data_IF_203682360725
#
_entry.id   IF_203682360725
#
_cell.length_a   1.000
_cell.length_b   1.000
_cell.length_c   1.000
_cell.angle_alpha   90.00
_cell.angle_beta   90.00
_cell.angle_gamma   90.00
#
_symmetry.space_group_name_H-M   'P 1'
#
loop_
_entity.id
_entity.type
_entity.pdbx_description
1 polymer ?
#
# COMPACT_ATOMS: atom_id res chain seq x y z
N UNK A 1 -58.87 -18.83 -21.82
CA UNK A 1 -58.18 -20.75 -21.89
C UNK A 1 -56.57 -19.95 -21.83
N UNK A 2 -55.55 -20.92 -21.47
CA UNK A 2 -54.05 -20.38 -21.83
C UNK A 2 -53.93 -20.96 -22.46
N UNK A 3 -53.10 -20.31 -23.17
CA UNK A 3 -52.11 -20.48 -24.82
C UNK A 3 -50.83 -21.26 -24.02
N UNK A 4 -50.57 -22.58 -24.55
CA UNK A 4 -49.09 -23.04 -24.40
C UNK A 4 -48.27 -24.08 -25.58
N UNK A 5 -47.20 -24.33 -26.26
CA UNK A 5 -46.39 -24.64 -26.95
C UNK A 5 -46.99 -26.07 -26.94
N UNK A 6 -47.64 -26.64 -28.03
CA UNK A 6 -47.04 -28.55 -28.26
C UNK A 6 -46.47 -29.00 -29.03
N UNK A 7 -45.95 -30.33 -29.16
CA UNK A 7 -45.21 -31.13 -30.08
C UNK A 7 -46.20 -32.08 -30.31
N UNK A 8 -46.75 -31.34 -31.84
CA UNK A 8 -47.38 -32.82 -32.44
C UNK A 8 -46.98 -33.29 -33.21
N UNK A 9 -47.01 -35.32 -32.52
CA UNK A 9 -46.39 -36.04 -33.76
C UNK A 9 -47.49 -36.39 -34.30
N UNK A 10 -47.69 -36.99 -35.87
CA UNK A 10 -48.91 -37.50 -36.66
C UNK A 10 -48.22 -38.89 -37.29
N UNK A 11 -48.71 -39.96 -37.12
CA UNK A 11 -48.26 -41.25 -37.51
C UNK A 11 -49.88 -41.51 -38.32
N UNK A 12 -49.24 -42.08 -39.56
CA UNK A 12 -50.14 -42.78 -40.74
C UNK A 12 -50.37 -44.36 -40.23
N UNK A 13 -51.06 -45.05 -39.97
CA UNK A 13 -51.51 -46.19 -40.32
C UNK A 13 -53.01 -46.67 -40.91
N UNK A 14 -53.21 -48.24 -41.44
CA UNK A 14 -53.75 -48.65 -42.11
C UNK A 14 -54.29 -49.52 -40.92
N UNK A 15 -56.26 -49.99 -40.91
CA UNK A 15 -56.83 -50.49 -40.31
C UNK A 15 -57.94 -51.28 -40.93
N UNK A 16 -57.88 -52.28 -40.87
CA UNK A 16 -58.99 -53.02 -42.20
C UNK A 16 -59.17 -52.25 -44.36
N UNK A 17 -57.51 -51.81 -44.18
CA UNK A 17 -57.24 -51.35 -45.60
C UNK A 17 -58.47 -49.61 -45.38
N UNK A 18 -58.57 -49.58 -44.48
CA UNK A 18 -58.79 -47.87 -44.53
C UNK A 18 -57.46 -47.12 -43.79
N UNK A 19 -56.93 -46.12 -44.36
CA UNK A 19 -56.24 -45.16 -43.24
C UNK A 19 -56.59 -44.09 -42.48
N UNK A 20 -55.79 -44.25 -41.24
CA UNK A 20 -56.04 -43.45 -39.97
C UNK A 20 -54.96 -42.90 -39.44
N UNK A 21 -55.06 -41.69 -38.80
CA UNK A 21 -53.71 -41.12 -38.32
C UNK A 21 -54.00 -41.17 -36.93
N UNK A 22 -53.10 -41.27 -36.27
CA UNK A 22 -52.87 -41.33 -34.59
C UNK A 22 -52.33 -39.61 -34.37
N UNK A 23 -52.83 -38.97 -33.87
CA UNK A 23 -52.13 -37.73 -33.06
C UNK A 23 -51.72 -37.57 -31.87
N UNK A 24 -50.13 -37.99 -31.39
CA UNK A 24 -49.80 -37.69 -29.99
C UNK A 24 -49.31 -36.05 -30.00
N UNK A 25 -50.16 -35.77 -28.43
CA UNK A 25 -49.81 -34.17 -28.18
C UNK A 25 -48.92 -34.09 -26.73
N UNK A 26 -47.84 -33.09 -27.01
CA UNK A 26 -47.05 -33.57 -25.75
C UNK A 26 -46.66 -31.75 -25.14
N UNK A 27 -47.05 -31.03 -24.37
CA UNK A 27 -47.07 -30.19 -23.82
C UNK A 27 -45.68 -29.68 -23.68
N UNK A 28 -44.82 -29.13 -24.04
CA UNK A 28 -43.57 -28.57 -23.89
C UNK A 28 -42.90 -27.27 -23.83
N UNK A 29 -43.84 -26.48 -23.21
CA UNK A 29 -43.79 -25.52 -22.06
C UNK A 29 -42.37 -25.41 -21.10
N UNK A 30 -42.22 -26.40 -20.49
CA UNK A 30 -41.21 -26.38 -19.34
C UNK A 30 -39.93 -26.38 -20.44
N UNK A 31 -39.89 -27.66 -21.54
CA UNK A 31 -39.20 -27.64 -22.48
C UNK A 31 -38.55 -26.24 -22.87
N UNK A 32 -39.39 -25.54 -23.77
CA UNK A 32 -38.95 -24.35 -23.91
C UNK A 32 -38.37 -23.35 -22.97
N UNK A 33 -39.13 -22.96 -21.88
CA UNK A 33 -38.45 -21.92 -20.87
C UNK A 33 -37.24 -22.00 -20.04
N UNK A 34 -36.84 -23.45 -20.32
CA UNK A 34 -36.00 -24.08 -19.91
C UNK A 34 -34.65 -23.65 -20.62
N UNK A 35 -34.79 -23.96 -22.56
CA UNK A 35 -34.25 -23.45 -23.67
C UNK A 35 -34.12 -21.87 -23.33
N UNK A 36 -34.83 -20.96 -23.19
CA UNK A 36 -34.89 -19.93 -23.81
C UNK A 36 -34.25 -19.28 -21.66
N UNK A 37 -34.59 -19.97 -21.14
CA UNK A 37 -33.83 -19.25 -19.56
C UNK A 37 -31.47 -19.75 -20.04
N UNK A 38 -31.25 -20.69 -20.66
CA UNK A 38 -30.10 -21.23 -20.87
C UNK A 38 -29.39 -20.48 -22.39
N UNK A 39 -30.42 -20.08 -23.12
CA UNK A 39 -30.08 -18.92 -24.21
C UNK A 39 -29.60 -17.84 -23.54
N UNK A 40 -30.95 -17.11 -22.47
CA UNK A 40 -30.51 -15.70 -22.08
C UNK A 40 -29.41 -15.95 -21.45
N UNK A 41 -28.93 -17.28 -20.29
CA UNK A 41 -27.45 -17.00 -19.71
C UNK A 41 -26.53 -17.18 -20.45
N UNK A 42 -26.23 -17.85 -21.53
CA UNK A 42 -25.32 -17.94 -22.99
C UNK A 42 -25.02 -16.49 -23.43
N UNK A 43 -26.40 -15.83 -23.56
CA UNK A 43 -26.00 -14.40 -24.22
C UNK A 43 -25.07 -13.46 -22.82
N UNK A 44 -25.97 -12.69 -22.00
CA UNK A 44 -25.51 -12.68 -20.50
C UNK A 44 -24.33 -12.85 -20.43
N UNK A 45 -24.24 -14.14 -20.71
CA UNK A 45 -22.30 -14.54 -20.00
C UNK A 45 -21.07 -13.98 -21.21
N UNK A 46 -21.79 -13.75 -22.60
CA UNK A 46 -21.11 -13.51 -24.10
C UNK A 46 -21.15 -11.95 -23.99
N UNK A 47 -22.11 -10.83 -23.57
CA UNK A 47 -21.89 -10.13 -23.51
C UNK A 47 -21.49 -9.54 -22.45
N UNK A 48 -21.38 -9.86 -20.90
CA UNK A 48 -20.19 -9.95 -19.82
C UNK A 48 -18.76 -9.59 -20.79
N UNK A 49 -18.29 -10.91 -20.84
CA UNK A 49 -16.81 -10.58 -21.71
C UNK A 49 -17.07 -10.09 -22.92
N UNK A 50 -17.43 -9.78 -24.19
CA UNK A 50 -17.36 -8.99 -25.11
C UNK A 50 -17.14 -7.31 -24.03
N UNK A 51 -17.72 -6.89 -23.09
CA UNK A 51 -17.50 -5.92 -22.44
C UNK A 51 -16.88 -5.50 -21.67
N UNK A 52 -15.52 -6.69 -21.47
CA UNK A 52 -14.69 -6.63 -20.59
C UNK A 52 -13.45 -5.77 -20.64
N UNK A 53 -13.15 -4.84 -20.01
CA UNK A 53 -11.85 -4.42 -20.61
C UNK A 53 -10.22 -4.77 -21.19
N UNK A 54 -10.50 -6.63 -20.27
CA UNK A 54 -9.10 -6.61 -20.39
C UNK A 54 -9.63 -7.72 -21.98
N UNK A 55 -8.39 -8.31 -21.87
CA UNK A 55 -7.92 -9.46 -23.45
C UNK A 55 -8.69 -11.17 -22.80
N UNK A 56 -9.44 -11.50 -23.35
CA UNK A 56 -10.25 -12.50 -23.20
C UNK A 56 -9.89 -13.99 -23.92
N UNK A 57 -8.90 -14.87 -23.22
CA UNK A 57 -9.22 -15.58 -24.80
C UNK A 57 -9.72 -17.30 -23.69
N UNK A 58 -10.69 -18.15 -23.61
CA UNK A 58 -11.07 -18.97 -23.31
C UNK A 58 -10.79 -20.56 -24.41
N UNK A 59 -9.95 -21.34 -23.61
CA UNK A 59 -9.66 -22.31 -24.30
C UNK A 59 -10.24 -23.75 -24.14
N UNK A 60 -11.02 -24.93 -24.88
CA UNK A 60 -10.87 -26.10 -24.39
C UNK A 60 -9.72 -27.13 -23.71
N UNK A 61 -10.15 -28.40 -23.67
CA UNK A 61 -9.06 -29.27 -23.54
C UNK A 61 -7.77 -29.54 -24.68
N UNK A 62 -8.66 -29.79 -25.76
CA UNK A 62 -7.88 -29.74 -27.26
C UNK A 62 -7.37 -28.30 -27.71
N UNK A 63 -7.14 -26.94 -26.94
CA UNK A 63 -6.61 -25.86 -27.00
C UNK A 63 -7.70 -25.36 -28.34
N UNK A 64 -8.69 -25.80 -28.17
CA UNK A 64 -9.38 -25.01 -29.39
C UNK A 64 -10.11 -23.84 -28.73
N UNK A 65 -10.27 -22.52 -29.27
CA UNK A 65 -11.02 -21.48 -29.03
C UNK A 65 -12.43 -21.43 -28.38
N UNK A 66 -12.86 -21.40 -27.23
CA UNK A 66 -14.37 -21.77 -27.07
C UNK A 66 -15.13 -19.71 -27.34
N UNK A 67 -14.23 -18.99 -26.87
CA UNK A 67 -14.56 -17.54 -26.46
C UNK A 67 -13.53 -16.51 -26.60
N UNK A 68 -13.61 -15.94 -27.15
CA UNK A 68 -12.86 -14.74 -26.97
C UNK A 68 -13.17 -12.94 -27.62
N UNK A 69 -12.38 -11.90 -27.16
CA UNK A 69 -13.29 -10.74 -27.20
C UNK A 69 -12.81 -9.80 -27.95
N UNK A 70 -13.03 -8.05 -28.10
CA UNK A 70 -12.39 -7.57 -29.35
C UNK A 70 -11.11 -6.78 -28.29
N UNK A 71 -11.11 -6.94 -27.13
CA UNK A 71 -9.76 -6.42 -26.65
C UNK A 71 -8.56 -7.19 -26.72
N UNK A 72 -8.96 -8.79 -26.52
CA UNK A 72 -7.59 -9.93 -26.82
C UNK A 72 -7.12 -9.19 -28.58
N UNK A 73 -8.05 -9.19 -29.68
CA UNK A 73 -8.01 -9.20 -30.87
C UNK A 73 -6.78 -8.31 -31.15
N UNK A 74 -7.67 -6.87 -30.29
CA UNK A 74 -6.74 -5.44 -30.33
C UNK A 74 -5.31 -5.45 -30.10
N UNK A 75 -5.00 -6.64 -28.69
CA UNK A 75 -3.95 -6.32 -28.00
C UNK A 75 -2.96 -6.79 -28.54
N UNK A 76 -3.41 -7.73 -29.16
CA UNK A 76 -2.65 -8.96 -30.07
C UNK A 76 -2.72 -9.34 -31.67
N UNK A 77 -3.10 -7.48 -32.11
CA UNK A 77 -3.04 -6.96 -33.81
C UNK A 77 -3.66 -8.22 -34.47
N UNK A 78 -4.21 -9.04 -34.15
CA UNK A 78 -5.08 -9.97 -34.72
C UNK A 78 -6.24 -9.35 -35.67
N UNK A 79 -6.25 -9.46 -37.10
CA UNK A 79 -6.94 -9.08 -37.77
C UNK A 79 -8.13 -9.92 -38.30
N UNK A 80 -8.90 -10.09 -37.23
CA UNK A 80 -10.05 -10.95 -37.47
C UNK A 80 -11.16 -10.36 -36.18
N UNK A 81 -12.55 -10.60 -36.71
CA UNK A 81 -13.31 -10.22 -35.27
C UNK A 81 -13.32 -11.99 -34.39
N UNK A 82 -13.67 -11.49 -33.28
CA UNK A 82 -13.61 -12.79 -32.22
C UNK A 82 -14.56 -13.43 -32.46
N UNK A 83 -15.76 -13.48 -33.02
CA UNK A 83 -16.97 -14.72 -33.31
C UNK A 83 -16.01 -15.65 -34.31
N UNK A 84 -15.15 -15.37 -34.87
CA UNK A 84 -14.20 -15.69 -36.58
C UNK A 84 -13.63 -16.95 -35.72
N UNK A 85 -12.57 -16.63 -35.03
CA UNK A 85 -11.83 -17.21 -34.10
C UNK A 85 -12.42 -18.41 -33.56
N UNK A 86 -13.69 -18.34 -32.85
CA UNK A 86 -14.12 -19.69 -31.90
C UNK A 86 -13.79 -21.09 -33.29
N UNK A 87 -13.77 -21.91 -32.31
CA UNK A 87 -13.15 -23.39 -32.69
C UNK A 87 -11.51 -23.56 -33.71
N UNK A 88 -11.04 -22.56 -33.90
CA UNK A 88 -9.34 -22.97 -34.08
C UNK A 88 -8.33 -23.01 -33.40
N UNK A 89 -7.76 -23.82 -33.91
CA UNK A 89 -6.56 -24.04 -32.80
C UNK A 89 -6.06 -23.25 -32.28
N UNK A 90 -5.20 -22.77 -30.93
CA UNK A 90 -4.60 -22.09 -30.12
C UNK A 90 -3.15 -22.80 -30.01
N UNK A 91 -3.16 -23.99 -30.01
CA UNK A 91 -1.20 -24.83 -29.83
C UNK A 91 -0.04 -23.87 -30.21
N UNK A 92 -0.50 -23.44 -31.65
CA UNK A 92 1.05 -22.65 -32.31
C UNK A 92 0.67 -20.92 -32.36
N UNK A 93 -0.12 -20.52 -31.61
CA UNK A 93 -0.56 -19.04 -31.33
C UNK A 93 0.55 -18.60 -30.77
N UNK A 94 1.09 -18.68 -29.41
CA UNK A 94 1.93 -18.61 -28.90
C UNK A 94 3.38 -18.52 -29.79
N UNK A 95 3.88 -19.36 -30.27
CA UNK A 95 4.88 -18.96 -31.27
C UNK A 95 4.32 -18.00 -32.47
N UNK A 96 3.67 -18.01 -32.57
CA UNK A 96 3.39 -16.94 -34.00
C UNK A 96 3.05 -15.01 -33.41
N UNK A 97 2.86 -15.34 -32.35
CA UNK A 97 2.89 -13.73 -31.52
C UNK A 97 4.24 -13.66 -30.52
N UNK A 98 4.97 -14.59 -30.93
CA UNK A 98 6.24 -14.59 -30.17
C UNK A 98 6.98 -13.10 -29.97
N UNK A 99 7.36 -12.88 -31.80
CA UNK A 99 7.55 -11.52 -31.80
C UNK A 99 7.28 -10.11 -31.34
N UNK A 100 5.97 -10.28 -30.70
CA UNK A 100 5.45 -9.13 -30.21
C UNK A 100 5.77 -8.43 -28.67
N UNK A 101 6.87 -9.65 -28.30
CA UNK A 101 7.43 -9.53 -26.96
C UNK A 101 8.95 -9.43 -26.99
N UNK A 102 9.08 -8.66 -25.82
CA UNK A 102 10.94 -8.20 -25.97
C UNK A 102 11.98 -9.54 -25.26
N UNK A 103 11.05 -10.39 -25.07
CA UNK A 103 11.43 -11.81 -24.53
C UNK A 103 10.70 -13.09 -25.10
N UNK A 104 10.74 -13.50 -26.45
CA UNK A 104 9.95 -14.11 -27.20
C UNK A 104 9.74 -15.68 -26.34
N UNK A 105 11.70 -16.07 -26.27
CA UNK A 105 11.56 -17.51 -26.00
C UNK A 105 10.88 -17.38 -24.43
N UNK A 106 11.44 -16.97 -23.98
CA UNK A 106 10.76 -17.12 -22.24
C UNK A 106 9.25 -16.81 -22.19
N UNK A 107 8.54 -15.83 -22.96
CA UNK A 107 7.33 -16.40 -23.26
C UNK A 107 6.32 -17.44 -23.54
N UNK A 108 7.52 -18.12 -24.74
CA UNK A 108 6.67 -19.35 -25.36
C UNK A 108 6.92 -20.53 -24.17
N UNK A 109 7.83 -20.12 -23.48
CA UNK A 109 8.36 -21.18 -22.17
C UNK A 109 7.30 -21.22 -20.90
N UNK A 110 7.18 -20.10 -20.91
CA UNK A 110 5.85 -20.23 -19.41
C UNK A 110 4.57 -19.90 -20.31
N UNK A 111 4.41 -20.18 -21.02
CA UNK A 111 3.25 -20.46 -21.81
C UNK A 111 2.82 -22.11 -21.72
N UNK A 112 3.46 -22.81 -21.91
CA UNK A 112 4.27 -23.80 -22.15
C UNK A 112 4.14 -24.78 -20.47
N UNK A 113 4.72 -24.55 -19.62
CA UNK A 113 5.02 -24.51 -17.79
C UNK A 113 3.22 -24.64 -17.80
N UNK A 114 2.48 -23.22 -17.70
CA UNK A 114 1.41 -22.59 -17.52
C UNK A 114 0.54 -24.36 -18.21
N UNK A 115 -0.09 -24.45 -18.83
CA UNK A 115 -0.16 -25.46 -19.55
C UNK A 115 -0.52 -26.76 -18.91
N UNK A 116 1.07 -27.15 -18.70
CA UNK A 116 1.57 -28.76 -18.23
C UNK A 116 1.03 -28.30 -16.42
N UNK A 117 1.17 -27.76 -15.82
CA UNK A 117 1.23 -27.22 -14.56
C UNK A 117 -0.38 -26.76 -13.98
N UNK A 118 -0.98 -26.70 -14.77
CA UNK A 118 -2.39 -26.28 -14.83
C UNK A 118 -2.76 -25.88 -13.53
N UNK A 119 -1.80 -24.98 -12.87
CA UNK A 119 -1.97 -23.94 -11.81
C UNK A 119 -2.44 -22.37 -12.01
N UNK A 120 -3.50 -21.91 -11.06
CA UNK A 120 -3.27 -20.55 -11.33
C UNK A 120 -1.97 -19.54 -11.53
N UNK A 121 -2.19 -18.89 -12.06
CA UNK A 121 -1.15 -17.70 -12.35
C UNK A 121 -1.66 -16.36 -12.73
N UNK A 122 -1.29 -15.05 -11.72
CA UNK A 122 -1.79 -14.35 -11.30
C UNK A 122 -0.63 -13.14 -11.83
N UNK A 123 -1.12 -12.11 -12.27
CA UNK A 123 -0.32 -10.86 -12.24
C UNK A 123 0.52 -10.97 -12.93
N UNK A 124 1.26 -11.77 -13.91
CA UNK A 124 2.60 -12.05 -14.38
C UNK A 124 2.59 -10.81 -15.68
N UNK A 125 3.92 -9.90 -15.46
CA UNK A 125 3.87 -8.64 -16.39
C UNK A 125 5.01 -9.10 -17.17
N UNK A 126 4.62 -9.14 -18.65
CA UNK A 126 4.99 -9.23 -20.18
C UNK A 126 5.12 -7.75 -20.96
N UNK A 127 6.16 -7.91 -21.22
CA UNK A 127 6.63 -6.48 -21.71
C UNK A 127 7.09 -6.82 -23.24
N UNK A 128 5.90 -5.72 -24.03
CA UNK A 128 5.88 -6.06 -25.80
C UNK A 128 6.68 -4.94 -26.38
N UNK A 129 7.57 -5.52 -27.21
CA UNK A 129 8.18 -4.39 -28.26
C UNK A 129 7.88 -3.04 -28.23
N UNK A 130 6.36 -2.83 -28.55
CA UNK A 130 6.14 -1.46 -29.02
C UNK A 130 6.04 -0.43 -27.65
N UNK A 131 6.26 -1.17 -25.80
CA UNK A 131 6.59 -0.40 -24.92
C UNK A 131 5.37 -0.57 -24.32
N UNK A 132 4.26 -1.55 -24.54
CA UNK A 132 3.05 -1.80 -23.89
C UNK A 132 3.49 -2.89 -22.98
N UNK A 133 2.65 -2.77 -21.53
CA UNK A 133 2.77 -3.73 -20.66
C UNK A 133 1.48 -4.68 -20.36
N UNK A 134 1.33 -5.66 -20.47
CA UNK A 134 0.33 -6.63 -20.17
C UNK A 134 0.39 -7.38 -18.85
N UNK A 135 -0.43 -7.40 -17.81
CA UNK A 135 -0.43 -8.25 -16.98
C UNK A 135 -1.21 -9.43 -17.41
N UNK A 136 -0.99 -10.68 -17.87
CA UNK A 136 -1.34 -11.99 -17.35
C UNK A 136 -1.98 -13.01 -16.27
N UNK A 137 -3.25 -13.07 -16.74
CA UNK A 137 -3.91 -14.37 -15.69
C UNK A 137 -3.97 -15.61 -16.81
N UNK A 138 -3.49 -16.90 -15.82
CA UNK A 138 -3.95 -18.17 -16.54
C UNK A 138 -4.98 -18.86 -15.52
N UNK A 139 -6.29 -19.52 -15.85
CA UNK A 139 -7.17 -20.03 -14.79
C UNK A 139 -7.64 -21.01 -15.67
N UNK A 140 -7.52 -22.21 -14.88
CA UNK A 140 -7.59 -23.41 -15.00
C UNK A 140 -8.84 -24.03 -14.90
N UNK A 141 -9.81 -24.19 -16.00
CA UNK A 141 -11.12 -24.55 -15.84
C UNK A 141 -11.69 -26.04 -15.44
N UNK A 142 -12.01 -26.44 -14.61
CA UNK A 142 -12.18 -27.36 -13.60
C UNK A 142 -13.61 -27.68 -13.38
N UNK A 143 -14.46 -28.67 -14.08
CA UNK A 143 -15.59 -29.16 -13.89
C UNK A 143 -15.89 -30.68 -13.10
N UNK A 144 -16.41 -30.33 -11.91
CA UNK A 144 -16.74 -31.73 -11.21
C UNK A 144 -15.33 -32.78 -11.48
N UNK A 145 -14.23 -31.71 -11.43
CA UNK A 145 -12.56 -32.08 -10.73
C UNK A 145 -12.37 -32.37 -12.30
N UNK A 146 -12.83 -32.47 -13.10
CA UNK A 146 -12.28 -32.76 -14.72
C UNK A 146 -11.60 -31.59 -15.33
N UNK A 147 -10.82 -31.32 -15.53
CA UNK A 147 -10.05 -30.05 -16.52
C UNK A 147 -11.07 -29.90 -17.97
N UNK A 148 -11.43 -28.97 -18.15
CA UNK A 148 -12.20 -28.76 -18.99
C UNK A 148 -12.07 -27.36 -20.01
N UNK A 149 -10.68 -26.98 -19.92
CA UNK A 149 -9.91 -26.08 -20.21
C UNK A 149 -9.34 -25.27 -19.45
N UNK A 150 -9.26 -23.60 -20.24
CA UNK A 150 -8.30 -23.08 -19.34
C UNK A 150 -8.82 -21.44 -20.12
N UNK A 151 -8.66 -20.57 -18.61
CA UNK A 151 -8.54 -18.98 -19.45
C UNK A 151 -7.61 -17.84 -19.21
N UNK A 152 -7.12 -17.39 -20.24
CA UNK A 152 -6.16 -16.46 -20.48
C UNK A 152 -6.71 -15.18 -20.30
N UNK A 153 -6.42 -14.05 -19.54
CA UNK A 153 -6.89 -12.77 -19.05
C UNK A 153 -5.49 -11.55 -19.53
N UNK A 154 -5.85 -11.06 -20.32
CA UNK A 154 -4.67 -9.65 -20.86
C UNK A 154 -4.90 -8.73 -20.48
N UNK A 155 -4.55 -7.55 -19.67
CA UNK A 155 -4.90 -6.79 -18.83
C UNK A 155 -3.72 -5.51 -19.58
N UNK A 156 -4.19 -4.49 -20.29
CA UNK A 156 -3.09 -3.19 -20.15
C UNK A 156 -2.58 -2.71 -19.49
N UNK A 157 -1.34 -3.07 -18.56
CA UNK A 157 -0.88 -1.73 -16.94
C UNK A 157 0.16 -0.85 -17.79
N UNK A 158 0.58 -0.71 -18.69
CA UNK A 158 1.20 -0.19 -19.32
C UNK A 158 1.20 1.86 -18.74
N UNK A 159 0.09 2.06 -18.37
CA UNK A 159 -0.32 3.41 -17.98
C UNK A 159 0.04 3.50 -16.67
N UNK A 160 0.05 2.30 -15.84
CA UNK A 160 -0.11 2.57 -14.60
C UNK A 160 1.45 2.10 -14.07
N UNK A 161 1.94 1.33 -15.26
CA UNK A 161 3.48 0.96 -15.00
C UNK A 161 4.17 2.75 -15.15
N UNK A 162 4.06 3.19 -15.55
CA UNK A 162 4.62 4.13 -15.79
C UNK A 162 4.38 5.31 -14.91
N UNK A 163 2.92 5.44 -14.66
CA UNK A 163 2.64 6.56 -13.27
C UNK A 163 3.53 5.78 -12.39
N UNK A 164 3.64 4.51 -11.79
CA UNK A 164 4.35 3.88 -10.90
C UNK A 164 5.74 4.23 -10.74
N UNK A 165 6.19 4.15 -12.07
CA UNK A 165 7.76 4.23 -12.52
C UNK A 165 8.42 5.90 -12.46
N UNK A 166 7.38 6.58 -12.61
CA UNK A 166 7.73 8.16 -12.76
C UNK A 166 7.14 8.49 -10.73
N UNK A 167 6.85 8.30 -10.28
CA UNK A 167 6.23 8.41 -9.05
C UNK A 167 7.52 8.15 -8.17
N UNK A 168 8.62 7.02 -8.11
CA UNK A 168 9.24 6.24 -8.13
C UNK A 168 10.61 7.38 -8.06
N UNK A 169 10.87 7.06 -9.91
CA UNK A 169 11.75 8.53 -10.24
C UNK A 169 11.61 9.66 -9.30
N UNK A 170 10.33 10.33 -9.41
CA UNK A 170 10.39 11.67 -8.67
C UNK A 170 10.58 11.74 -7.40
N UNK A 171 10.24 10.75 -6.46
CA UNK A 171 10.72 10.36 -5.08
C UNK A 171 12.11 9.82 -4.86
N UNK A 172 12.74 9.59 -6.22
CA UNK A 172 14.35 9.44 -5.90
C UNK A 172 14.85 10.88 -6.07
N UNK A 173 14.66 11.59 -6.63
CA UNK A 173 15.11 12.56 -7.80
C UNK A 173 14.90 13.85 -6.20
N UNK A 174 13.93 13.89 -5.62
CA UNK A 174 13.63 14.33 -4.09
C UNK A 174 14.27 14.23 -2.97
N UNK A 175 14.48 12.55 -2.75
CA UNK A 175 15.55 12.49 -1.71
C UNK A 175 16.81 12.90 -2.32
N UNK A 176 17.32 12.93 -2.98
CA UNK A 176 18.89 13.33 -3.58
C UNK A 176 19.00 14.86 -3.43
N UNK A 177 18.00 15.35 -4.01
CA UNK A 177 17.88 16.50 -4.23
C UNK A 177 18.19 17.19 -2.53
N UNK A 178 17.35 16.31 -1.86
CA UNK A 178 17.41 16.66 -0.13
C UNK A 178 18.79 16.45 0.70
N UNK A 179 19.46 15.17 0.26
CA UNK A 179 20.60 15.01 0.69
C UNK A 179 21.27 16.33 0.39
N UNK A 180 21.65 16.41 -0.78
CA UNK A 180 22.44 17.28 -1.52
C UNK A 180 22.47 18.71 -0.35
N UNK A 181 21.25 19.32 -1.22
CA UNK A 181 20.90 20.88 -0.12
C UNK A 181 21.11 20.24 1.55
N UNK A 182 20.92 19.40 1.78
CA UNK A 182 21.12 19.67 3.45
C UNK A 182 22.81 19.26 3.56
N UNK A 183 23.22 18.41 3.00
CA UNK A 183 25.04 19.00 3.23
C UNK A 183 25.50 20.03 2.53
N UNK A 184 25.06 20.81 1.65
CA UNK A 184 25.82 22.34 1.49
C UNK A 184 25.64 22.71 2.25
N UNK A 185 23.87 23.21 3.14
CA UNK A 185 23.85 23.73 4.21
C UNK A 185 24.17 23.45 5.67
N UNK A 186 25.06 22.24 5.67
CA UNK A 186 25.45 21.61 7.32
C UNK A 186 26.95 22.72 7.05
N UNK A 187 27.15 22.50 5.75
CA UNK A 187 28.83 22.87 6.01
C UNK A 187 28.93 24.30 6.60
N UNK A 188 28.27 25.26 5.56
CA UNK A 188 28.20 26.97 6.16
C UNK A 188 28.02 26.70 7.49
N UNK A 189 26.84 25.80 7.78
CA UNK A 189 25.89 26.27 9.46
C UNK A 189 27.21 26.06 10.45
N UNK A 190 27.95 24.65 10.55
CA UNK A 190 28.79 24.52 10.99
C UNK A 190 30.19 25.68 11.61
N UNK A 191 30.27 26.10 10.52
CA UNK A 191 31.19 27.29 10.28
C UNK A 191 30.91 28.54 11.35
N UNK A 192 29.61 28.79 11.01
CA UNK A 192 28.57 30.22 11.80
C UNK A 192 28.64 29.48 12.96
N UNK A 193 28.74 28.69 13.74
CA UNK A 193 28.17 27.57 14.98
C UNK A 193 30.39 27.96 15.12
N UNK A 194 30.90 27.01 14.75
CA UNK A 194 32.61 27.57 15.36
C UNK A 194 32.83 28.42 15.79
N UNK A 195 33.08 29.63 14.84
CA UNK A 195 33.31 30.77 14.71
C UNK A 195 32.14 31.57 15.63
N UNK A 196 30.85 31.90 15.72
CA UNK A 196 30.33 32.22 16.77
C UNK A 196 30.72 31.62 18.24
N UNK A 197 30.78 30.81 18.26
CA UNK A 197 31.39 29.82 19.44
C UNK A 197 32.52 30.24 20.26
N UNK A 198 33.47 30.64 19.46
CA UNK A 198 34.62 31.04 19.55
C UNK A 198 34.42 32.30 20.16
N UNK A 199 33.72 33.52 19.44
CA UNK A 199 33.78 34.86 18.93
C UNK A 199 32.72 34.74 20.57
N UNK A 200 31.72 33.78 20.94
CA UNK A 200 31.30 33.85 22.49
C UNK A 200 31.72 34.04 23.73
N UNK A 201 32.92 33.19 23.43
CA UNK A 201 34.21 32.99 24.86
C UNK A 201 34.79 34.26 24.77
N UNK A 202 35.02 34.87 23.61
CA UNK A 202 35.92 35.99 23.49
C UNK A 202 35.37 37.14 24.33
N UNK A 203 33.89 37.14 23.96
CA UNK A 203 32.93 38.11 24.75
C UNK A 203 33.04 37.81 25.77
N UNK A 204 32.37 36.61 26.33
CA UNK A 204 32.32 36.27 27.67
C UNK A 204 33.41 36.37 29.12
N UNK A 205 34.54 36.70 27.93
CA UNK A 205 36.19 37.10 28.55
C UNK A 205 36.58 38.33 28.99
N UNK A 206 35.75 39.31 28.18
CA UNK A 206 35.68 40.48 27.92
C UNK A 206 34.93 41.18 29.80
N UNK A 207 35.92 42.12 30.60
CA UNK A 207 34.63 42.12 31.81
C UNK A 207 33.96 43.51 31.26
N UNK A 208 32.41 43.15 31.85
CA UNK A 208 31.19 44.21 31.40
C UNK A 208 31.33 43.74 29.65
N UNK A 209 31.05 42.80 28.77
CA UNK A 209 30.94 42.67 27.89
C UNK A 209 29.25 44.09 27.47
N UNK A 210 29.31 44.26 26.06
CA UNK A 210 27.90 45.47 25.97
C UNK A 210 27.03 44.06 25.80
N UNK A 211 26.02 44.36 26.55
CA UNK A 211 24.77 43.17 26.65
C UNK A 211 23.79 43.17 25.80
N UNK A 212 23.95 43.96 24.67
CA UNK A 212 23.42 43.67 22.86
C UNK A 212 24.34 42.57 22.32
N UNK A 213 25.44 43.09 22.11
CA UNK A 213 26.53 42.15 21.54
C UNK A 213 26.04 40.53 21.93
N UNK A 214 26.32 40.29 23.48
CA UNK A 214 26.02 39.12 24.38
C UNK A 214 24.11 38.46 23.20
N UNK A 215 23.05 39.40 23.08
CA UNK A 215 21.94 38.90 22.96
C UNK A 215 22.49 38.63 21.59
N UNK A 216 22.55 39.37 20.66
CA UNK A 216 22.73 39.50 19.18
C UNK A 216 23.86 37.77 19.10
N UNK A 217 24.43 37.44 19.68
CA UNK A 217 25.29 36.76 19.59
C UNK A 217 24.63 35.68 19.79
N UNK A 218 24.14 35.41 21.23
CA UNK A 218 23.00 34.47 21.63
C UNK A 218 22.11 33.99 20.44
N UNK A 219 21.40 35.22 19.76
CA UNK A 219 20.15 34.79 19.07
C UNK A 219 20.89 34.30 17.78
N UNK A 220 21.71 34.77 17.19
CA UNK A 220 22.58 34.55 15.63
C UNK A 220 23.03 32.83 16.05
N UNK A 221 23.77 32.86 17.39
CA UNK A 221 23.82 31.01 17.68
C UNK A 221 22.91 29.72 17.84
N UNK A 222 21.81 30.31 18.25
CA UNK A 222 20.37 29.64 18.10
C UNK A 222 19.90 29.60 16.81
N UNK A 223 19.76 30.55 16.44
CA UNK A 223 19.39 30.20 14.66
C UNK A 223 20.08 29.02 13.91
N UNK A 224 21.07 29.15 14.18
CA UNK A 224 22.27 28.20 13.26
C UNK A 224 21.84 26.93 14.37
N UNK A 225 21.98 26.92 15.37
CA UNK A 225 21.79 25.75 16.00
C UNK A 225 20.24 24.84 15.50
N UNK A 226 19.44 25.60 15.18
CA UNK A 226 17.65 25.27 14.86
C UNK A 226 17.79 24.89 13.38
N UNK A 227 18.77 25.79 12.59
CA UNK A 227 18.99 25.02 11.31
C UNK A 227 19.27 24.22 10.75
N UNK A 228 20.45 23.75 12.24
CA UNK A 228 20.77 22.16 11.81
C UNK A 228 20.44 21.11 12.52
N UNK A 229 19.23 21.08 13.49
CA UNK A 229 18.30 20.40 13.83
C UNK A 229 17.51 20.23 12.92
N UNK A 230 16.74 21.27 11.97
CA UNK A 230 15.60 21.11 10.77
C UNK A 230 16.67 20.27 9.92
N UNK A 231 17.91 20.50 9.29
CA UNK A 231 18.17 20.31 8.28
C UNK A 231 18.84 18.13 8.59
N UNK A 232 19.10 18.25 10.09
CA UNK A 232 19.52 16.54 10.42
C UNK A 232 18.09 16.01 10.26
N UNK A 233 17.04 16.52 10.93
CA UNK A 233 15.83 16.53 10.87
C UNK A 233 14.95 15.51 9.50
N UNK A 234 15.33 16.68 8.49
CA UNK A 234 14.93 16.18 6.92
C UNK A 234 15.34 14.99 6.14
N UNK A 235 17.18 15.54 6.52
CA UNK A 235 17.81 14.19 6.23
C UNK A 235 17.23 12.72 7.25
N UNK A 236 17.13 12.93 7.80
CA UNK A 236 16.38 11.18 8.07
C UNK A 236 15.23 10.97 7.89
N UNK A 237 14.43 12.27 7.50
CA UNK A 237 12.97 11.93 7.29
C UNK A 237 13.01 10.89 5.61
N UNK A 238 13.85 11.89 5.01
CA UNK A 238 14.03 11.58 3.49
C UNK A 238 14.45 10.03 3.68
N UNK A 239 15.44 9.97 4.30
CA UNK A 239 16.39 8.43 4.26
C UNK A 239 15.28 7.15 4.68
N UNK A 240 14.37 7.29 5.49
CA UNK A 240 13.19 6.20 5.92
C UNK A 240 13.06 5.20 4.77
N UNK A 241 12.99 5.63 3.81
CA UNK A 241 12.45 4.46 2.84
C UNK A 241 13.24 4.02 1.96
N UNK A 242 14.36 4.36 2.02
CA UNK A 242 15.49 3.78 0.74
C UNK A 242 16.48 2.68 1.64
N UNK A 243 16.67 3.11 3.04
CA UNK A 243 17.64 2.08 3.68
C UNK A 243 16.44 0.78 4.37
N UNK A 244 17.07 -0.12 3.03
CA UNK A 244 16.55 -1.45 2.92
C UNK A 244 17.25 -2.56 4.14
N UNK A 245 17.09 -1.88 5.78
CA UNK A 245 17.28 -2.57 6.73
C UNK A 245 16.63 -3.90 7.06
N UNK A 246 16.87 -5.04 6.90
CA UNK A 246 15.69 -5.88 7.32
C UNK A 246 15.04 -5.55 8.07
N UNK A 247 13.58 -5.98 8.20
CA UNK A 247 12.88 -6.39 9.12
C UNK A 247 12.56 -7.46 10.08
N UNK A 248 13.00 -7.06 11.20
CA UNK A 248 13.44 -8.35 11.78
C UNK A 248 12.32 -8.78 13.32
N UNK A 249 12.28 -9.31 13.94
CA UNK A 249 11.91 -9.85 15.27
C UNK A 249 12.44 -8.73 16.17
N UNK A 250 11.71 -8.03 16.63
CA UNK A 250 12.27 -7.05 17.58
C UNK A 250 11.45 -6.61 18.86
N UNK A 251 12.05 -7.00 20.18
CA UNK A 251 11.52 -6.84 21.45
C UNK A 251 11.31 -5.41 21.46
N UNK A 252 9.73 -4.91 21.52
CA UNK A 252 9.53 -3.50 22.28
C UNK A 252 9.90 -3.17 23.53
N UNK A 253 9.79 -4.09 24.34
CA UNK A 253 9.94 -3.81 25.47
C UNK A 253 11.55 -3.36 26.14
N UNK A 254 12.88 -3.84 25.18
CA UNK A 254 14.20 -3.71 25.14
C UNK A 254 14.49 -2.41 24.35
N UNK A 255 13.27 -1.66 23.50
CA UNK A 255 13.51 -0.70 22.38
C UNK A 255 13.14 0.47 23.81
N UNK A 256 11.60 0.34 24.64
CA UNK A 256 11.41 1.30 25.25
C UNK A 256 12.35 1.84 26.41
N UNK A 257 12.91 0.59 27.01
CA UNK A 257 13.57 0.48 27.89
C UNK A 257 14.98 1.18 27.57
N UNK A 258 15.78 1.18 26.28
CA UNK A 258 16.99 1.94 26.33
C UNK A 258 16.15 3.74 26.00
N UNK A 259 15.31 3.76 25.18
CA UNK A 259 14.44 5.12 25.30
C UNK A 259 14.26 5.77 26.69
N UNK A 260 14.12 5.29 27.49
CA UNK A 260 14.01 5.63 29.18
C UNK A 260 15.23 5.90 29.41
N UNK A 261 16.18 4.95 29.09
CA UNK A 261 17.69 5.52 30.00
C UNK A 261 17.79 6.90 28.84
N UNK A 262 17.96 7.24 27.54
CA UNK A 262 18.07 8.28 27.01
C UNK A 262 17.91 8.99 27.34
N UNK A 263 16.41 9.02 27.60
CA UNK A 263 15.65 10.30 28.28
C UNK A 263 15.55 10.63 30.07
N UNK A 264 16.70 9.92 30.82
CA UNK A 264 16.84 9.56 31.92
C UNK A 264 16.58 11.45 32.94
N UNK A 265 17.55 11.66 32.51
CA UNK A 265 17.59 13.05 32.84
C UNK A 265 16.72 14.24 32.89
N UNK A 266 15.91 13.95 31.14
CA UNK A 266 14.47 15.13 31.03
C UNK A 266 13.47 14.51 32.06
N UNK A 267 13.17 12.99 32.34
CA UNK A 267 12.54 12.84 33.35
C UNK A 267 12.66 13.02 34.49
N UNK A 268 13.94 13.08 34.80
CA UNK A 268 14.35 13.65 36.70
C UNK A 268 14.04 15.03 36.60
N UNK A 269 14.19 15.58 35.45
CA UNK A 269 14.21 17.52 35.52
C UNK A 269 12.82 17.51 35.19
N UNK A 270 11.69 16.79 34.89
CA UNK A 270 10.30 17.30 34.51
C UNK A 270 9.85 16.40 35.76
N UNK A 271 10.03 16.01 36.55
CA UNK A 271 9.65 15.11 37.80
C UNK A 271 8.13 14.47 36.78
N UNK A 272 8.51 13.96 36.34
CA UNK A 272 7.70 13.10 35.20
C UNK A 272 7.12 11.30 35.56
N UNK A 273 6.21 10.93 35.37
CA UNK A 273 5.80 9.23 36.25
C UNK A 273 5.97 8.78 34.56
N UNK A 274 6.17 7.67 34.32
CA UNK A 274 6.28 6.83 33.13
C UNK A 274 5.89 5.58 33.29
N UNK A 275 4.56 4.89 32.77
CA UNK A 275 4.13 3.86 33.25
C UNK A 275 4.15 3.11 31.71
N UNK A 276 4.75 1.74 32.17
CA UNK A 276 4.70 1.23 30.48
C UNK A 276 4.37 -0.06 30.72
N UNK A 277 3.48 -0.79 29.74
CA UNK A 277 2.65 -2.16 30.26
C UNK A 277 3.45 -2.70 29.00
N UNK A 278 3.09 -4.27 29.62
CA UNK A 278 4.29 -5.29 28.46
C UNK A 278 3.52 -5.07 26.90
N UNK A 279 4.70 -4.86 26.20
CA UNK A 279 5.10 -4.47 24.52
C UNK A 279 5.43 -5.92 24.14
N UNK A 280 4.68 -5.99 23.32
CA UNK A 280 4.82 -7.24 22.49
C UNK A 280 6.50 -6.98 21.52
N UNK A 281 7.14 -8.53 21.18
CA UNK A 281 7.73 -8.47 19.63
C UNK A 281 6.67 -8.61 18.46
N UNK A 282 7.79 -7.38 17.92
CA UNK A 282 7.20 -7.29 16.18
C UNK A 282 7.86 -7.35 15.23
N UNK A 283 7.72 -7.54 14.00
CA UNK A 283 9.08 -7.67 12.71
C UNK A 283 8.73 -6.03 12.27
N UNK A 284 9.98 -5.46 12.99
CA UNK A 284 10.67 -4.00 12.85
C UNK A 284 11.85 -4.12 12.74
N UNK A 285 12.55 -2.19 11.96
CA UNK A 285 13.87 -1.98 12.27
C UNK A 285 13.60 -1.46 13.84
N UNK A 286 14.65 -2.36 14.10
CA UNK A 286 14.48 -1.42 15.56
C UNK A 286 15.13 -0.22 15.70
N UNK A 287 16.55 0.51 14.68
CA UNK A 287 16.54 1.46 15.09
C UNK A 287 15.44 2.61 14.87
N UNK A 288 14.27 2.15 13.90
CA UNK A 288 13.22 3.15 13.53
C UNK A 288 12.21 3.09 14.56
N UNK A 289 12.03 1.88 15.22
CA UNK A 289 11.64 1.69 16.63
C UNK A 289 11.70 2.49 17.94
N UNK A 290 13.12 2.63 17.99
CA UNK A 290 13.51 3.27 18.91
C UNK A 290 13.23 4.99 18.57
N UNK A 291 13.73 5.12 17.55
CA UNK A 291 13.49 6.68 17.12
C UNK A 291 11.36 6.82 17.16
N UNK A 292 11.09 6.11 16.64
CA UNK A 292 9.97 6.61 16.92
C UNK A 292 9.06 6.51 18.54
N UNK A 293 9.69 5.79 19.21
CA UNK A 293 9.09 6.17 21.26
C UNK A 293 10.08 7.56 21.26
N UNK A 294 11.40 8.05 21.13
CA UNK A 294 12.18 9.18 21.41
C UNK A 294 11.38 9.95 21.02
N UNK A 295 10.65 10.03 19.63
CA UNK A 295 9.93 11.13 19.42
C UNK A 295 8.59 10.76 19.98
N UNK A 296 8.01 10.38 20.18
CA UNK A 296 6.59 10.56 21.16
C UNK A 296 6.81 11.03 22.25
N UNK A 297 8.26 10.00 23.39
CA UNK A 297 8.24 9.96 24.72
C UNK A 297 9.02 11.92 24.92
N UNK A 298 9.62 11.91 24.05
CA UNK A 298 10.26 13.39 23.96
C UNK A 298 9.35 14.83 23.98
N UNK A 299 8.30 14.89 22.84
CA UNK A 299 6.87 15.37 22.72
C UNK A 299 5.69 15.66 23.98
N UNK A 300 5.88 14.06 24.57
CA UNK A 300 5.38 13.93 26.36
C UNK A 300 5.85 15.10 26.84
N UNK A 301 7.09 14.73 27.42
CA UNK A 301 7.80 15.44 28.48
C UNK A 301 8.01 16.74 28.03
N UNK A 302 7.96 17.25 26.44
CA UNK A 302 7.70 18.42 26.59
C UNK A 302 6.66 19.63 26.50
N UNK A 303 5.88 18.68 26.37
CA UNK A 303 4.43 19.63 26.11
C UNK A 303 3.23 19.12 27.33
N UNK A 304 3.93 19.54 28.51
CA UNK A 304 3.65 19.30 29.69
C UNK A 304 2.99 20.55 29.92
N UNK A 305 1.88 20.21 30.89
CA UNK A 305 1.37 21.01 31.73
C UNK A 305 1.87 21.68 32.98
N UNK A 306 1.44 23.72 33.15
CA UNK A 306 2.63 23.60 34.19
C UNK A 306 1.31 23.52 35.67
N UNK A 307 0.35 22.66 35.52
CA UNK A 307 -0.28 22.72 36.26
C UNK A 307 -0.70 21.48 37.23
N UNK A 308 0.09 20.53 36.51
CA UNK A 308 -0.20 18.49 36.62
C UNK A 308 1.07 18.22 36.66
N UNK A 309 1.62 17.40 37.15
CA UNK A 309 2.64 16.28 37.46
C UNK A 309 2.64 15.70 36.12
N UNK A 310 3.72 15.49 35.37
CA UNK A 310 3.73 14.91 34.22
C UNK A 310 3.02 13.19 34.08
N UNK A 311 2.53 13.06 33.45
CA UNK A 311 2.08 11.01 33.54
C UNK A 311 2.26 10.49 32.04
N UNK A 312 3.11 10.20 31.99
CA UNK A 312 2.87 9.11 30.37
C UNK A 312 2.73 7.96 30.29
N UNK A 313 2.02 6.92 29.88
CA UNK A 313 1.26 5.89 29.97
C UNK A 313 1.55 5.10 28.37
N UNK A 314 2.37 4.46 28.64
CA UNK A 314 2.24 3.35 27.35
C UNK A 314 1.86 1.80 27.67
N UNK A 315 0.73 1.86 26.67
CA UNK A 315 -0.20 0.76 26.69
C UNK A 315 -0.14 -0.45 25.85
N UNK A 316 -0.24 -1.46 25.51
CA UNK A 316 -1.17 -2.50 24.25
C UNK A 316 -2.63 -2.89 24.64
N UNK A 317 -3.14 -2.71 23.27
CA UNK A 317 -4.36 -3.50 23.46
C UNK A 317 -4.05 -4.29 21.62
N UNK A 318 -4.22 -5.77 21.97
CA UNK A 318 -4.16 -6.73 21.27
C UNK A 318 -5.34 -6.46 20.68
N UNK A 319 -5.53 -6.16 19.50
CA UNK A 319 -6.80 -6.41 18.58
C UNK A 319 -7.06 -8.03 18.37
N UNK A 320 -8.62 -7.94 18.79
CA UNK A 320 -9.04 -9.01 18.41
C UNK A 320 -8.12 -10.42 17.97
N UNK A 321 -8.42 -11.94 18.32
CA UNK A 321 -7.23 -13.04 17.83
C UNK A 321 -8.17 -13.35 16.34
N UNK A 322 -7.28 -12.90 15.32
CA UNK A 322 -7.65 -13.34 13.66
C UNK A 322 -6.92 -12.34 13.12
N UNK A 323 -6.61 -10.20 14.00
CA UNK A 323 -6.70 -9.33 12.76
C UNK A 323 -4.48 -9.41 12.11
N UNK A 324 -4.48 -10.15 13.06
CA UNK A 324 -3.04 -9.91 13.09
C UNK A 324 -1.90 -8.26 13.37
N UNK A 325 -2.45 -7.81 14.00
CA UNK A 325 -2.71 -6.27 14.50
C UNK A 325 -1.90 -5.96 15.89
N UNK A 326 -0.99 -5.24 16.21
CA UNK A 326 -1.05 -4.87 17.65
C UNK A 326 -1.24 -3.17 17.74
N UNK A 327 -2.03 -2.94 18.59
CA UNK A 327 -2.66 -1.44 18.90
C UNK A 327 -1.34 -0.82 20.16
N UNK A 328 -0.51 0.33 19.76
CA UNK A 328 0.36 0.47 20.78
C UNK A 328 -0.18 1.73 21.09
N UNK A 329 -0.48 2.48 22.57
CA UNK A 329 -1.20 3.79 22.84
C UNK A 329 -0.41 4.25 23.52
N UNK A 330 0.44 5.44 23.48
CA UNK A 330 1.07 6.26 24.27
C UNK A 330 0.39 7.85 24.52
N UNK A 331 -0.43 7.80 25.29
CA UNK A 331 -1.03 8.60 26.18
C UNK A 331 -0.21 9.91 27.02
N UNK A 332 -0.22 10.97 27.21
CA UNK A 332 0.47 12.22 28.38
C UNK A 332 -1.09 13.30 28.67
N UNK A 333 -0.47 13.61 29.84
CA UNK A 333 -1.70 14.28 30.28
C UNK A 333 -1.15 15.93 29.97
N UNK A 334 -0.56 15.84 29.22
CA UNK A 334 0.17 17.46 28.91
C UNK A 334 -0.85 18.50 28.67
N UNK A 335 -0.25 19.46 27.71
CA UNK A 335 -1.06 20.74 27.77
C UNK A 335 -2.58 20.21 26.10
N UNK A 336 -2.12 19.34 25.99
CA UNK A 336 -3.17 18.71 24.59
C UNK A 336 -3.28 19.38 23.22
N UNK A 337 -4.34 19.63 22.54
CA UNK A 337 -4.08 20.25 21.42
C UNK A 337 -5.91 20.23 20.82
N UNK A 338 -6.05 21.36 20.15
CA UNK A 338 -7.57 20.98 19.42
C UNK A 338 -7.92 19.89 18.49
N UNK A 339 -8.49 18.96 18.57
CA UNK A 339 -8.60 17.92 17.81
C UNK A 339 -8.82 17.95 15.92
N UNK A 340 -9.06 19.40 15.91
CA UNK A 340 -9.28 20.25 14.27
C UNK A 340 -7.51 19.64 13.99
N UNK A 341 -6.46 19.94 14.42
CA UNK A 341 -5.20 19.78 14.33
C UNK A 341 -4.81 18.26 14.16
N UNK A 342 -5.19 17.33 14.43
CA UNK A 342 -4.91 15.79 14.74
C UNK A 342 -4.75 14.86 13.99
N UNK A 343 -5.02 15.14 12.46
CA UNK A 343 -4.14 14.58 11.08
C UNK A 343 -2.86 15.89 10.87
N UNK A 344 -3.22 17.27 10.87
CA UNK A 344 -1.76 18.24 10.61
C UNK A 344 -0.94 17.89 11.21
N UNK A 345 -0.94 17.36 12.54
CA UNK A 345 0.31 17.64 13.17
C UNK A 345 1.20 16.51 12.77
N UNK A 346 1.38 15.92 12.10
CA UNK A 346 2.34 14.70 11.26
C UNK A 346 2.45 15.24 9.53
N UNK A 347 2.12 16.23 9.67
CA UNK A 347 2.36 17.38 8.21
C UNK A 347 3.87 17.72 8.37
N UNK A 348 4.68 17.88 7.74
CA UNK A 348 6.01 18.19 7.57
C UNK A 348 6.39 19.75 8.06
N UNK A 349 7.04 20.35 9.26
CA UNK A 349 7.17 21.50 9.79
C UNK A 349 5.88 22.09 10.08
N UNK A 350 4.70 21.29 10.30
CA UNK A 350 3.56 21.68 11.31
C UNK A 350 4.25 22.06 12.74
N UNK A 351 3.07 22.70 13.08
CA UNK A 351 3.39 23.44 14.87
C UNK A 351 2.27 23.97 15.07
N UNK A 352 1.49 23.52 16.25
CA UNK A 352 0.57 23.96 16.66
C UNK A 352 0.82 25.50 17.86
N UNK A 353 1.89 25.13 18.71
CA UNK A 353 2.45 26.24 19.66
C UNK A 353 3.86 27.47 19.05
N UNK A 354 3.63 28.55 19.73
CA UNK A 354 4.63 29.52 18.50
C UNK A 354 5.71 29.14 19.53
N UNK A 355 6.91 29.22 18.89
CA UNK A 355 8.06 29.25 19.29
C UNK A 355 8.51 30.14 20.18
N UNK A 356 8.22 31.01 20.93
CA UNK A 356 8.34 31.15 22.62
C UNK A 356 8.01 30.56 23.14
N UNK A 357 7.39 29.53 23.14
CA UNK A 357 6.27 28.46 23.75
C UNK A 357 7.12 27.48 24.39
N UNK A 358 7.28 26.69 22.72
CA UNK A 358 7.63 25.16 22.97
C UNK A 358 8.78 25.06 21.91
N UNK A 359 10.08 24.82 21.86
CA UNK A 359 11.27 24.39 20.99
C UNK A 359 10.73 23.21 20.09
N UNK A 360 11.99 23.02 18.87
CA UNK A 360 10.82 21.67 18.08
C UNK A 360 10.78 22.21 16.26
N UNK A 361 11.25 21.23 15.63
CA UNK A 361 11.29 21.36 14.36
C UNK A 361 10.11 21.01 13.24
N UNK A 362 9.19 20.51 13.77
CA UNK A 362 7.71 19.92 13.19
C UNK A 362 8.15 18.77 12.28
N UNK A 363 9.06 18.30 12.50
CA UNK A 363 9.70 16.63 11.88
C UNK A 363 9.23 15.51 12.86
N UNK A 364 9.05 15.90 13.86
CA UNK A 364 9.60 14.43 14.67
C UNK A 364 8.05 13.50 14.29
N UNK A 365 6.68 14.30 14.54
CA UNK A 365 5.34 13.62 14.19
C UNK A 365 5.47 13.16 12.70
N UNK A 366 5.66 14.17 11.58
CA UNK A 366 5.74 13.00 10.52
C UNK A 366 6.79 11.97 10.13
N UNK A 367 7.91 11.99 11.22
CA UNK A 367 8.98 11.09 11.21
C UNK A 367 8.23 9.56 11.99
N UNK A 368 7.27 10.29 12.65
CA UNK A 368 6.76 8.79 13.32
C UNK A 368 5.55 8.33 12.45
N UNK A 369 5.19 8.95 11.40
CA UNK A 369 4.23 8.53 10.97
C UNK A 369 5.04 7.71 9.72
N UNK A 370 5.67 8.31 9.12
CA UNK A 370 6.41 7.32 7.64
C UNK A 370 6.95 6.42 8.50
N UNK A 371 7.91 5.87 9.77
CA UNK A 371 7.96 4.90 9.92
C UNK A 371 7.14 4.13 10.51
N UNK A 372 5.91 4.04 11.19
CA UNK A 372 4.50 3.17 11.17
C UNK A 372 4.08 3.24 9.62
N UNK A 373 3.89 3.72 8.39
CA UNK A 373 3.43 3.64 7.59
C UNK A 373 4.56 2.54 6.35
N UNK A 374 6.35 2.95 6.51
CA UNK A 374 7.04 1.79 6.39
C UNK A 374 6.92 0.42 6.75
N UNK A 375 6.04 0.59 8.08
CA UNK A 375 5.88 -1.13 8.85
C UNK A 375 4.72 -1.53 8.50
N UNK A 376 3.70 -0.94 7.11
CA UNK A 376 2.68 -1.50 7.54
C UNK A 376 1.43 -1.28 8.29
N UNK A 377 1.84 -0.19 8.98
CA UNK A 377 0.63 0.50 10.18
C UNK A 377 0.19 1.50 9.56
N UNK A 378 -0.30 2.14 10.83
CA UNK A 378 -0.99 3.35 10.77
C UNK A 378 -0.64 3.76 12.00
N UNK A 379 -1.10 5.66 12.20
CA UNK A 379 -0.73 5.88 13.42
C UNK A 379 -1.78 7.00 13.38
N UNK A 380 -2.60 7.47 14.36
CA UNK A 380 -3.64 8.86 14.67
C UNK A 380 -3.42 9.21 15.91
N UNK A 381 -3.41 10.35 16.50
CA UNK A 381 -3.52 11.19 17.66
C UNK A 381 -5.23 11.58 18.08
N UNK A 382 -5.30 11.61 19.58
CA UNK A 382 -6.27 12.12 20.20
C UNK A 382 -5.99 12.98 20.75
N UNK A 383 -6.42 14.42 21.21
CA UNK A 383 -6.08 15.05 21.93
C UNK A 383 -7.76 16.10 22.87
N UNK A 384 -7.38 16.17 23.70
CA UNK A 384 -8.63 17.52 24.23
C UNK A 384 -7.59 18.48 24.95
N UNK A 385 -7.58 19.90 24.93
CA UNK A 385 -6.62 20.89 25.52
C UNK A 385 -6.95 20.94 26.63
N UNK A 386 -5.53 20.96 27.19
CA UNK A 386 -5.66 20.79 28.47
C UNK A 386 -5.63 19.55 29.43
N UNK A 387 -6.04 18.34 28.40
CA UNK A 387 -6.58 16.63 29.13
C UNK A 387 -5.04 16.00 28.64
N UNK A 388 -4.54 16.90 27.51
CA UNK A 388 -3.38 15.74 27.34
C UNK A 388 -3.04 15.08 25.40
N UNK A 389 -2.73 14.67 25.43
CA UNK A 389 -2.53 13.73 24.07
C UNK A 389 -2.09 11.93 24.13
N UNK A 390 -3.08 11.57 23.50
CA UNK A 390 -3.26 10.08 22.96
C UNK A 390 -2.49 9.68 21.56
N UNK A 391 -1.63 8.49 21.42
CA UNK A 391 -0.64 8.82 19.99
C UNK A 391 -1.09 7.02 20.11
N UNK A 392 -2.19 6.78 18.81
CA UNK A 392 -2.66 5.73 19.10
C UNK A 392 -1.68 4.76 17.90
N UNK A 393 -0.92 3.90 17.52
CA UNK A 393 0.07 2.65 16.32
C UNK A 393 -0.83 1.70 16.31
N UNK A 394 -0.92 1.42 15.14
CA UNK A 394 -1.62 -0.31 14.60
C UNK A 394 -0.38 -0.49 14.19
N UNK A 395 0.26 -1.49 14.33
CA UNK A 395 1.31 -2.76 13.76
C UNK A 395 0.50 -3.67 13.13
N UNK A 396 1.34 -3.89 12.08
CA UNK A 396 1.29 -5.53 11.83
C UNK A 396 2.23 -6.42 12.63
N UNK A 397 1.35 -7.67 13.79
CA UNK A 397 2.29 -8.43 14.22
C UNK A 397 1.87 -9.51 13.03
N UNK A 398 3.84 -10.38 13.34
CA UNK A 398 4.09 -11.25 12.90
C UNK A 398 3.67 -12.16 13.12
N UNK A 399 2.49 -13.24 12.54
CA UNK A 399 2.23 -14.34 12.59
C UNK A 399 2.84 -15.56 13.13
N UNK A 400 2.85 -15.98 14.97
CA UNK A 400 3.60 -16.74 15.59
C UNK A 400 2.91 -18.17 15.28
#
# INVERSE_FOLDING_TARGET
GTEFPIELSINAASLLGRPFFTAYLRDITERKQAEARLQLSQTRLATLIANFQAGVLVEDENRRILLTNQPFCDQFSIPAPPESMVGYDCSGSAEQSKHLFTDPETFVQRIDTLLRERRVAAAEEIHMRDGQVLERDYIPIVVENVYRGHLWMYRNVTARCRLTEELKRSNQALQEFASIASHDLQEPLRKIQAFGGRLKTKVNSVPEPPADCVDYLDRMLNAAARMQTLIDGLLTFSRITTQKRPIQATNLNEIINGVLNDLEERIHQSKASIIVGSLPTVEADSLQMRQLFQNLLGNALKFQSATKTPVITVQVTTRERGTGKVRITVTDNGIGFDARHATRIFEVFERLHSRSEYEGTGIGLALCRRIVERHGGSISAHSVPGEGASFVIDLPCGAS
#
